data_IF_738670624407
#
_entry.id   IF_738670624407
#
_cell.length_a   1.000
_cell.length_b   1.000
_cell.length_c   1.000
_cell.angle_alpha   90.00
_cell.angle_beta   90.00
_cell.angle_gamma   90.00
#
_symmetry.space_group_name_H-M   'P 1'
#
loop_
_entity.id
_entity.type
_entity.pdbx_description
1 polymer ?
#
# COMPACT_ATOMS: atom_id res chain seq x y z
N UNK A 1 -63.99 10.53 -111.41
CA UNK A 1 -62.89 10.64 -110.63
C UNK A 1 -62.11 9.02 -110.53
N UNK A 2 -60.89 8.54 -110.92
CA UNK A 2 -60.47 7.00 -111.25
C UNK A 2 -60.62 6.41 -109.86
N UNK A 3 -61.11 5.29 -109.52
CA UNK A 3 -60.64 4.97 -108.42
C UNK A 3 -59.88 4.19 -107.46
N UNK A 4 -58.89 4.31 -108.30
CA UNK A 4 -57.74 4.10 -108.40
C UNK A 4 -57.19 5.70 -107.33
N UNK A 5 -57.24 6.88 -107.46
CA UNK A 5 -56.75 8.05 -106.63
C UNK A 5 -57.66 8.32 -105.82
N UNK A 6 -58.57 7.48 -105.13
CA UNK A 6 -59.27 7.73 -103.77
C UNK A 6 -58.73 6.67 -103.00
N UNK A 7 -58.83 5.86 -103.46
CA UNK A 7 -57.57 4.65 -102.75
C UNK A 7 -56.19 4.57 -102.44
N UNK A 8 -55.64 5.46 -103.34
CA UNK A 8 -54.35 5.96 -103.15
C UNK A 8 -54.59 7.28 -102.32
N UNK A 9 -55.36 8.40 -101.92
CA UNK A 9 -55.65 9.08 -101.21
C UNK A 9 -56.02 8.53 -99.81
N UNK A 10 -56.30 7.59 -99.67
CA UNK A 10 -56.79 7.06 -98.82
C UNK A 10 -55.43 6.32 -97.65
N UNK A 11 -54.92 5.67 -98.60
CA UNK A 11 -53.46 5.23 -98.15
C UNK A 11 -52.56 6.30 -97.72
N UNK A 12 -52.38 7.54 -98.35
CA UNK A 12 -51.61 8.40 -97.83
C UNK A 12 -52.07 9.28 -96.54
N UNK A 13 -53.17 9.14 -96.25
CA UNK A 13 -54.18 9.67 -94.96
C UNK A 13 -54.22 8.72 -94.15
N UNK A 14 -54.14 7.29 -93.89
CA UNK A 14 -53.37 6.46 -93.29
C UNK A 14 -51.76 6.36 -92.66
N UNK A 15 -51.48 6.67 -93.52
CA UNK A 15 -49.88 6.63 -93.26
C UNK A 15 -49.84 8.00 -92.49
N UNK A 16 -50.38 9.25 -92.70
CA UNK A 16 -50.46 10.77 -92.25
C UNK A 16 -50.78 10.20 -91.12
N UNK A 17 -51.87 9.99 -90.28
CA UNK A 17 -52.19 9.36 -89.17
C UNK A 17 -51.21 8.75 -88.48
N UNK A 18 -50.75 7.23 -89.05
CA UNK A 18 -50.31 6.66 -88.56
C UNK A 18 -48.73 7.56 -87.98
N UNK A 19 -48.47 8.21 -88.87
CA UNK A 19 -47.09 8.48 -88.93
C UNK A 19 -46.93 9.95 -87.53
N UNK A 20 -48.09 10.72 -87.07
CA UNK A 20 -48.27 11.54 -85.94
C UNK A 20 -48.61 10.64 -84.79
N UNK A 21 -49.31 9.55 -84.66
CA UNK A 21 -49.38 8.32 -83.91
C UNK A 21 -47.61 7.90 -83.32
N UNK A 22 -46.93 7.60 -84.15
CA UNK A 22 -45.81 6.92 -84.05
C UNK A 22 -44.83 8.08 -83.44
N UNK A 23 -45.13 9.01 -84.15
CA UNK A 23 -44.06 10.65 -83.65
C UNK A 23 -44.81 11.00 -81.86
N UNK A 24 -45.88 11.07 -81.96
CA UNK A 24 -46.58 11.32 -80.86
C UNK A 24 -45.90 10.61 -79.55
N UNK A 25 -45.63 8.70 -79.69
CA UNK A 25 -44.75 8.07 -79.00
C UNK A 25 -43.85 8.20 -78.73
N UNK A 26 -42.93 8.45 -79.85
CA UNK A 26 -41.38 8.51 -79.93
C UNK A 26 -40.97 9.79 -78.86
N UNK A 27 -41.60 10.55 -79.37
CA UNK A 27 -41.57 11.88 -78.26
C UNK A 27 -42.40 12.06 -76.41
N UNK A 28 -42.97 11.05 -76.50
CA UNK A 28 -43.22 10.48 -74.83
C UNK A 28 -42.11 9.27 -73.91
N UNK A 29 -41.83 8.68 -75.18
CA UNK A 29 -40.41 7.90 -74.94
C UNK A 29 -39.52 8.61 -74.37
N UNK A 30 -38.89 9.29 -75.37
CA UNK A 30 -37.98 10.62 -75.04
C UNK A 30 -38.04 11.35 -73.92
N UNK A 31 -39.56 11.58 -73.81
CA UNK A 31 -39.64 12.17 -72.40
C UNK A 31 -38.95 11.79 -70.83
N UNK A 32 -39.82 10.07 -71.11
CA UNK A 32 -39.51 9.82 -70.68
C UNK A 32 -38.16 9.10 -70.21
N UNK A 33 -37.26 8.64 -71.37
CA UNK A 33 -35.97 8.56 -71.11
C UNK A 33 -35.41 9.87 -70.41
N UNK A 34 -35.30 11.23 -70.51
CA UNK A 34 -35.04 12.49 -70.27
C UNK A 34 -35.17 12.64 -68.58
N UNK A 35 -36.68 12.24 -68.02
CA UNK A 35 -37.04 12.57 -67.08
C UNK A 35 -35.98 11.36 -65.86
N UNK A 36 -36.30 10.23 -66.56
CA UNK A 36 -35.10 8.96 -66.27
C UNK A 36 -33.57 9.00 -65.94
N UNK A 37 -32.89 9.86 -67.42
CA UNK A 37 -31.84 10.90 -67.27
C UNK A 37 -31.65 11.56 -65.94
N UNK A 38 -32.04 12.54 -65.78
CA UNK A 38 -32.42 13.76 -65.02
C UNK A 38 -32.59 12.80 -63.58
N UNK A 39 -33.52 12.12 -63.13
CA UNK A 39 -33.03 11.24 -61.87
C UNK A 39 -32.58 10.77 -61.58
N UNK A 40 -31.57 9.86 -62.55
CA UNK A 40 -30.78 9.58 -62.41
C UNK A 40 -29.48 10.13 -62.45
N UNK A 41 -29.10 10.99 -62.61
CA UNK A 41 -28.08 12.14 -62.28
C UNK A 41 -28.43 12.98 -61.15
N UNK A 42 -29.41 12.98 -60.75
CA UNK A 42 -29.59 13.55 -59.25
C UNK A 42 -29.20 12.39 -58.31
N UNK A 43 -29.82 11.23 -58.53
CA UNK A 43 -29.33 10.50 -57.62
C UNK A 43 -27.90 10.19 -57.30
N UNK A 44 -27.44 10.40 -58.87
CA UNK A 44 -25.76 9.91 -58.93
C UNK A 44 -24.92 11.12 -57.78
N UNK A 45 -25.71 12.30 -57.89
CA UNK A 45 -24.73 13.52 -57.52
C UNK A 45 -25.35 13.21 -56.13
N UNK A 46 -26.45 12.70 -55.80
CA UNK A 46 -26.83 12.72 -53.85
C UNK A 46 -25.85 11.33 -53.73
N UNK A 47 -26.22 10.38 -54.11
CA UNK A 47 -25.30 9.23 -53.89
C UNK A 47 -23.43 9.63 -53.65
N UNK A 48 -23.24 10.58 -54.49
CA UNK A 48 -21.49 11.13 -54.50
C UNK A 48 -21.29 11.66 -53.21
N UNK A 49 -22.30 12.15 -52.65
CA UNK A 49 -22.29 13.19 -51.63
C UNK A 49 -22.12 12.33 -50.37
N UNK A 50 -23.25 12.04 -50.36
CA UNK A 50 -23.28 10.48 -49.28
C UNK A 50 -21.99 9.87 -49.27
N UNK A 51 -21.20 9.28 -50.29
CA UNK A 51 -20.14 8.30 -50.31
C UNK A 51 -19.30 9.44 -49.53
N UNK A 52 -19.03 10.87 -50.31
CA UNK A 52 -17.67 11.76 -49.43
C UNK A 52 -17.70 11.64 -47.88
N UNK A 53 -19.20 11.68 -47.33
CA UNK A 53 -19.57 12.12 -45.99
C UNK A 53 -18.92 10.71 -45.09
N UNK A 54 -19.44 9.74 -45.85
CA UNK A 54 -19.81 8.44 -45.39
C UNK A 54 -17.96 7.99 -45.17
N UNK A 55 -17.14 8.26 -46.07
CA UNK A 55 -15.44 8.13 -46.19
C UNK A 55 -14.76 9.20 -45.54
N UNK A 56 -15.38 10.29 -44.91
CA UNK A 56 -15.04 11.07 -44.34
C UNK A 56 -15.14 10.45 -43.08
N UNK A 57 -16.09 10.15 -42.59
CA UNK A 57 -17.02 9.74 -41.19
C UNK A 57 -15.82 8.55 -40.86
N UNK A 58 -15.75 7.90 -41.94
CA UNK A 58 -14.59 6.18 -41.91
C UNK A 58 -13.47 6.99 -41.49
N UNK A 59 -12.81 7.53 -41.92
CA UNK A 59 -11.59 8.49 -42.07
C UNK A 59 -11.55 8.82 -40.18
N UNK A 60 -12.37 9.97 -40.15
CA UNK A 60 -12.50 10.24 -38.34
C UNK A 60 -12.45 9.05 -37.99
N UNK A 61 -13.42 7.99 -38.01
CA UNK A 61 -13.16 6.41 -37.35
C UNK A 61 -11.99 5.67 -37.03
N UNK A 62 -11.44 5.76 -38.54
CA UNK A 62 -10.05 5.01 -38.26
C UNK A 62 -9.72 5.75 -37.41
N UNK A 63 -8.99 7.40 -37.37
CA UNK A 63 -7.79 8.07 -36.77
C UNK A 63 -8.20 8.07 -35.25
N UNK A 64 -9.58 8.09 -35.03
CA UNK A 64 -9.77 8.39 -33.76
C UNK A 64 -9.29 6.47 -32.57
N UNK A 65 -9.32 5.71 -33.58
CA UNK A 65 -9.27 4.33 -33.24
C UNK A 65 -7.76 4.24 -33.29
N UNK A 66 -7.01 4.48 -34.31
CA UNK A 66 -5.81 4.69 -34.62
C UNK A 66 -4.99 5.56 -32.99
N UNK A 67 -5.44 6.57 -32.96
CA UNK A 67 -5.13 7.47 -31.95
C UNK A 67 -5.10 7.04 -30.57
N UNK A 68 -6.84 6.15 -30.09
CA UNK A 68 -6.90 5.67 -28.78
C UNK A 68 -5.95 3.99 -29.09
N UNK A 69 -5.89 3.51 -30.18
CA UNK A 69 -4.93 2.33 -30.34
C UNK A 69 -3.56 2.74 -30.18
N UNK A 70 -2.94 3.82 -30.84
CA UNK A 70 -1.62 4.39 -30.51
C UNK A 70 -1.08 4.77 -28.61
N UNK A 71 -2.29 4.74 -28.00
CA UNK A 71 -1.44 4.76 -26.49
C UNK A 71 -2.11 3.36 -25.60
N UNK A 72 -2.71 2.53 -26.05
CA UNK A 72 -4.00 1.50 -25.77
C UNK A 72 -3.56 0.04 -26.51
N UNK A 73 -2.44 -0.20 -27.21
CA UNK A 73 -2.47 -1.77 -27.78
C UNK A 73 -3.26 -2.36 -28.06
N UNK A 74 -3.59 -3.27 -28.97
CA UNK A 74 -4.99 -4.64 -28.60
C UNK A 74 -5.22 -5.05 -27.12
N UNK A 75 -6.55 -4.90 -27.31
CA UNK A 75 -7.09 -5.37 -26.12
C UNK A 75 -7.44 -7.16 -25.76
N UNK A 76 -7.88 -7.65 -25.24
CA UNK A 76 -8.73 -9.37 -25.05
C UNK A 76 -9.80 -8.80 -24.13
N UNK A 77 -10.91 -9.15 -24.08
CA UNK A 77 -11.68 -9.29 -23.30
C UNK A 77 -11.66 -11.03 -23.19
N UNK A 78 -11.17 -11.57 -21.98
CA UNK A 78 -11.12 -12.65 -22.03
C UNK A 78 -11.66 -13.26 -20.17
N UNK A 79 -12.22 -14.48 -20.14
CA UNK A 79 -12.59 -15.33 -18.95
C UNK A 79 -11.00 -15.76 -18.44
N UNK A 80 -10.78 -15.30 -16.70
CA UNK A 80 -9.78 -15.54 -16.15
C UNK A 80 -10.28 -16.14 -15.07
N UNK A 81 -9.16 -17.21 -14.52
CA UNK A 81 -9.23 -18.01 -13.54
C UNK A 81 -8.15 -17.76 -12.51
N UNK A 82 -8.23 -17.12 -11.60
CA UNK A 82 -7.08 -17.32 -10.57
C UNK A 82 -6.44 -18.56 -9.92
N UNK A 83 -5.84 -19.16 -10.68
CA UNK A 83 -5.33 -20.60 -10.57
C UNK A 83 -4.58 -21.02 -9.70
N UNK A 84 -3.83 -20.15 -8.71
CA UNK A 84 -2.90 -20.14 -7.69
C UNK A 84 -3.27 -18.70 -7.09
N UNK A 85 -3.74 -18.95 -5.93
CA UNK A 85 -3.99 -17.66 -4.29
C UNK A 85 -2.80 -17.26 -4.17
N UNK A 86 -1.76 -17.76 -4.10
CA UNK A 86 -0.25 -17.55 -3.05
C UNK A 86 0.62 -17.13 -3.80
N UNK A 87 0.70 -17.59 -5.49
CA UNK A 87 1.65 -17.16 -6.16
C UNK A 87 0.80 -15.96 -7.06
N UNK A 88 -0.47 -15.72 -7.19
CA UNK A 88 -1.44 -14.77 -8.00
C UNK A 88 -1.20 -15.38 -9.81
N UNK A 89 -0.95 -16.81 -9.79
CA UNK A 89 -0.88 -17.48 -10.94
C UNK A 89 -2.56 -17.03 -11.72
N UNK A 90 -3.10 -17.10 -12.78
CA UNK A 90 -3.90 -16.57 -13.40
C UNK A 90 -3.95 -17.68 -15.08
N UNK A 91 -5.10 -18.48 -14.90
CA UNK A 91 -5.73 -18.89 -16.24
C UNK A 91 -6.81 -17.85 -17.22
N UNK A 92 -6.41 -17.87 -18.19
CA UNK A 92 -6.73 -16.97 -19.38
C UNK A 92 -7.54 -18.00 -20.49
N UNK A 93 -8.62 -17.90 -21.30
CA UNK A 93 -9.32 -18.42 -22.25
C UNK A 93 -8.92 -18.36 -23.33
N UNK A 94 -7.45 -17.00 -23.49
CA UNK A 94 -6.81 -16.85 -24.50
C UNK A 94 -5.83 -17.23 -24.63
N UNK A 95 -5.35 -17.69 -26.07
CA UNK A 95 -4.03 -18.18 -26.39
C UNK A 95 -2.99 -18.21 -27.55
N UNK A 96 -2.37 -18.67 -28.17
CA UNK A 96 -2.10 -18.48 -29.55
C UNK A 96 -2.20 -18.03 -30.67
N UNK A 97 -3.15 -18.39 -30.79
CA UNK A 97 -4.53 -18.11 -32.04
C UNK A 97 -4.82 -16.62 -31.94
N UNK A 98 -4.64 -16.41 -30.79
CA UNK A 98 -5.71 -15.06 -30.75
C UNK A 98 -4.79 -13.82 -30.39
N UNK A 99 -3.15 -13.82 -30.51
CA UNK A 99 -2.78 -13.03 -31.16
C UNK A 99 -1.59 -13.08 -29.40
N UNK A 100 -1.84 -13.46 -28.44
CA UNK A 100 -1.01 -13.23 -27.20
C UNK A 100 0.90 -13.58 -27.62
N UNK A 101 1.24 -13.80 -28.73
CA UNK A 101 2.65 -13.81 -29.08
C UNK A 101 3.18 -15.61 -29.14
N UNK A 102 4.12 -15.54 -28.85
CA UNK A 102 4.87 -16.97 -28.57
C UNK A 102 5.49 -17.27 -27.31
N UNK A 103 5.18 -17.87 -26.12
CA UNK A 103 6.31 -17.91 -25.24
C UNK A 103 5.63 -19.78 -25.11
N UNK A 104 7.04 -19.98 -25.02
CA UNK A 104 7.04 -22.09 -24.38
C UNK A 104 7.04 -21.24 -22.61
N UNK A 105 6.75 -22.62 -22.20
CA UNK A 105 6.99 -23.09 -20.98
C UNK A 105 8.51 -23.41 -20.24
N UNK A 106 9.07 -22.54 -19.81
CA UNK A 106 10.80 -21.98 -18.87
C UNK A 106 11.73 -21.65 -20.34
N UNK A 107 11.25 -20.80 -20.77
CA UNK A 107 11.66 -19.98 -21.59
C UNK A 107 12.54 -18.66 -20.65
N UNK A 108 13.26 -17.90 -21.20
CA UNK A 108 13.65 -17.00 -20.68
C UNK A 108 12.91 -15.64 -20.14
N UNK A 109 12.09 -15.14 -18.64
CA UNK A 109 11.37 -14.69 -18.68
C UNK A 109 11.40 -12.86 -19.27
N UNK A 110 12.33 -12.66 -19.51
CA UNK A 110 12.95 -11.52 -20.39
C UNK A 110 12.28 -11.36 -21.82
N UNK A 111 12.15 -12.54 -22.52
CA UNK A 111 11.73 -12.69 -23.65
C UNK A 111 10.34 -12.90 -24.10
N UNK A 112 9.80 -13.85 -22.77
CA UNK A 112 8.51 -13.45 -22.38
C UNK A 112 7.22 -12.35 -23.07
N UNK A 113 5.89 -12.55 -23.58
CA UNK A 113 5.02 -11.14 -23.36
C UNK A 113 4.58 -11.31 -22.44
N UNK A 114 4.48 -9.43 -21.99
CA UNK A 114 3.78 -8.99 -21.10
C UNK A 114 1.97 -8.51 -21.40
N UNK A 115 1.24 -9.05 -20.30
CA UNK A 115 -0.26 -8.45 -20.91
C UNK A 115 -0.47 -7.63 -19.14
N UNK A 116 -1.40 -6.62 -19.66
CA UNK A 116 -1.52 -5.64 -18.62
C UNK A 116 -3.17 -5.86 -18.08
N UNK A 117 -3.37 -6.83 -17.00
CA UNK A 117 -5.24 -7.16 -16.54
C UNK A 117 -5.69 -6.12 -15.68
N UNK A 118 -7.22 -6.15 -16.39
CA UNK A 118 -8.29 -5.28 -15.76
C UNK A 118 -9.26 -5.73 -15.46
N UNK A 119 -9.70 -5.82 -13.93
CA UNK A 119 -10.80 -6.49 -13.49
C UNK A 119 -11.70 -5.91 -13.53
N UNK A 120 -13.36 -5.95 -13.78
CA UNK A 120 -14.46 -5.34 -14.06
C UNK A 120 -14.40 -4.36 -11.68
N UNK A 121 -14.55 -3.44 -11.81
CA UNK A 121 -14.88 -2.65 -10.30
C UNK A 121 -16.27 -2.92 -9.79
N UNK A 122 -16.52 -3.66 -8.69
CA UNK A 122 -18.60 -3.30 -9.21
C UNK A 122 -18.80 -2.27 -8.02
N UNK A 123 -17.69 -1.18 -7.87
CA UNK A 123 -17.92 -0.21 -6.83
C UNK A 123 -18.36 1.26 -7.56
N UNK A 124 -18.25 0.56 -9.07
CA UNK A 124 -18.31 1.64 -10.25
C UNK A 124 -19.29 1.10 -11.30
N UNK A 125 -20.03 1.75 -11.55
CA UNK A 125 -20.88 1.24 -12.92
C UNK A 125 -19.63 1.48 -13.96
N UNK A 126 -19.71 0.11 -15.15
CA UNK A 126 -18.67 0.44 -16.04
C UNK A 126 -16.96 0.45 -15.45
N UNK A 127 -16.54 0.64 -14.16
CA UNK A 127 -15.27 0.29 -13.82
C UNK A 127 -14.42 -0.27 -13.89
N UNK A 128 -13.34 -0.42 -14.11
CA UNK A 128 -11.85 -1.47 -14.18
C UNK A 128 -10.87 -0.83 -13.52
N UNK A 129 -10.40 -1.87 -12.61
CA UNK A 129 -9.55 -1.88 -11.68
C UNK A 129 -8.29 -2.89 -12.32
N UNK A 130 -7.17 -2.10 -12.11
CA UNK A 130 -5.82 -2.66 -12.70
C UNK A 130 -5.58 -3.68 -11.49
N UNK A 131 -4.91 -5.06 -12.01
CA UNK A 131 -5.14 -6.06 -11.13
C UNK A 131 -3.52 -5.97 -11.21
N UNK A 132 -2.57 -5.83 -12.25
CA UNK A 132 -1.26 -6.18 -12.29
C UNK A 132 -0.82 -6.45 -14.06
N UNK A 133 0.65 -6.60 -14.22
CA UNK A 133 1.05 -6.71 -15.03
C UNK A 133 1.40 -8.54 -14.91
N UNK A 134 1.28 -9.39 -15.96
CA UNK A 134 1.71 -10.61 -16.21
C UNK A 134 1.98 -10.97 -16.98
N UNK A 135 2.88 -12.22 -16.98
CA UNK A 135 3.96 -12.90 -18.17
C UNK A 135 3.36 -13.98 -18.59
N UNK A 136 3.37 -14.14 -19.83
CA UNK A 136 2.82 -15.59 -20.15
C UNK A 136 3.62 -16.65 -19.76
N UNK A 137 3.68 -17.50 -18.99
CA UNK A 137 4.04 -18.79 -18.38
C UNK A 137 4.30 -19.77 -19.47
N UNK A 138 3.04 -20.76 -20.10
CA UNK A 138 2.52 -21.40 -20.73
C UNK A 138 1.65 -20.83 -21.71
N UNK A 139 1.54 -21.24 -22.81
CA UNK A 139 0.76 -20.44 -24.16
C UNK A 139 0.54 -22.00 -24.95
N UNK A 140 -1.23 -22.25 -25.21
CA UNK A 140 -2.04 -23.18 -25.80
C UNK A 140 -2.48 -22.63 -26.78
N UNK A 141 -2.98 -23.19 -27.82
CA UNK A 141 -3.62 -22.41 -29.02
C UNK A 141 -4.69 -21.50 -28.12
N UNK A 142 -5.74 -21.86 -27.72
CA UNK A 142 -6.73 -20.79 -27.20
C UNK A 142 -6.93 -20.77 -25.88
N UNK A 143 -5.91 -21.24 -25.07
CA UNK A 143 -5.80 -20.60 -23.57
C UNK A 143 -4.25 -20.41 -23.33
N UNK A 144 -4.17 -19.37 -21.84
CA UNK A 144 -2.68 -19.17 -21.51
C UNK A 144 -2.21 -19.51 -19.71
N UNK A 145 -1.39 -19.30 -19.71
CA UNK A 145 -1.11 -19.71 -17.51
C UNK A 145 -0.01 -18.49 -18.49
N UNK A 146 -0.57 -17.22 -16.76
CA UNK A 146 -0.01 -16.03 -17.07
C UNK A 146 0.34 -16.20 -15.35
N UNK A 147 1.66 -15.80 -15.11
CA UNK A 147 2.44 -15.43 -13.67
C UNK A 147 2.56 -13.95 -13.59
N UNK A 148 2.55 -13.67 -12.26
CA UNK A 148 2.17 -12.19 -11.78
C UNK A 148 3.80 -11.06 -12.62
N UNK A 149 4.05 -10.43 -12.71
CA UNK A 149 5.58 -10.34 -13.17
C UNK A 149 6.03 -9.82 -12.06
N UNK A 150 5.39 -9.23 -11.10
CA UNK A 150 5.56 -8.94 -9.75
C UNK A 150 4.60 -9.58 -8.35
N UNK A 151 5.29 -10.00 -7.43
CA UNK A 151 4.15 -10.54 -6.29
C UNK A 151 3.34 -9.86 -6.37
N UNK A 152 2.30 -10.15 -6.18
CA UNK A 152 1.47 -9.61 -5.18
C UNK A 152 1.34 -9.32 -3.98
N UNK A 153 0.63 -8.71 -3.52
CA UNK A 153 1.04 -8.45 -1.48
C UNK A 153 0.04 -9.25 -0.48
N UNK A 154 0.58 -9.37 0.50
CA UNK A 154 -0.38 -9.98 1.02
C UNK A 154 -1.58 -10.10 1.43
N UNK A 155 -2.91 -11.00 0.69
CA UNK A 155 -4.16 -10.84 0.68
C UNK A 155 -4.56 -9.42 -0.06
N UNK A 156 -3.89 -9.60 -0.94
CA UNK A 156 -3.89 -8.61 -2.55
C UNK A 156 -5.16 -9.67 -3.48
N UNK A 157 -4.25 -11.17 -3.74
CA UNK A 157 -4.88 -12.08 -4.24
C UNK A 157 -6.32 -12.53 -4.31
N UNK A 158 -6.73 -12.35 -2.75
CA UNK A 158 -7.95 -12.38 -2.23
C UNK A 158 -8.96 -11.44 -2.80
N UNK A 159 -8.51 -10.67 -3.44
CA UNK A 159 -9.65 -9.63 -3.95
C UNK A 159 -9.48 -9.68 -5.25
N UNK A 160 -9.25 -10.52 -5.91
CA UNK A 160 -8.91 -10.73 -7.31
C UNK A 160 -10.53 -11.81 -7.50
N UNK A 161 -11.22 -11.09 -8.84
CA UNK A 161 -12.64 -12.27 -8.67
C UNK A 161 -12.04 -12.92 -10.10
N UNK A 162 -12.50 -14.29 -10.21
CA UNK A 162 -12.78 -15.01 -11.37
C UNK A 162 -13.87 -14.79 -12.11
N UNK A 163 -13.65 -14.51 -13.10
CA UNK A 163 -14.66 -14.07 -14.55
C UNK A 163 -14.43 -12.92 -15.81
N UNK A 164 -14.90 -11.94 -16.54
CA UNK A 164 -14.30 -11.40 -17.82
C UNK A 164 -13.50 -10.25 -16.91
N UNK A 165 -12.18 -10.58 -17.24
CA UNK A 165 -11.28 -9.52 -17.22
C UNK A 165 -10.98 -8.76 -18.99
N UNK A 166 -10.44 -7.47 -18.72
CA UNK A 166 -9.82 -7.11 -20.00
C UNK A 166 -8.07 -7.13 -19.74
N UNK A 167 -7.73 -7.96 -20.55
CA UNK A 167 -5.90 -7.67 -20.73
C UNK A 167 -5.85 -6.71 -22.20
N UNK A 168 -4.71 -6.19 -21.64
CA UNK A 168 -4.13 -5.40 -22.81
C UNK A 168 -2.54 -5.51 -22.83
N UNK A 169 -2.16 -5.78 -24.22
CA UNK A 169 -0.92 -5.57 -24.74
C UNK A 169 0.56 -4.60 -24.14
N UNK A 170 -0.53 -3.36 -24.17
CA UNK A 170 0.43 -2.17 -23.55
C UNK A 170 -0.77 -0.81 -23.33
N UNK A 171 -0.05 -0.45 -22.13
CA UNK A 171 -0.44 0.48 -20.90
C UNK A 171 0.39 1.00 -21.46
N UNK A 172 -0.24 2.91 -21.49
CA UNK A 172 0.47 4.16 -21.68
C UNK A 172 1.78 4.79 -20.85
N UNK A 173 2.90 4.98 -21.27
CA UNK A 173 4.08 5.05 -21.02
C UNK A 173 4.12 5.71 -19.61
N UNK A 174 3.04 7.00 -19.26
CA UNK A 174 2.87 7.44 -18.58
C UNK A 174 2.52 7.21 -17.25
N UNK A 175 1.20 6.22 -17.84
CA UNK A 175 0.70 5.38 -16.53
C UNK A 175 1.78 4.11 -16.01
N UNK A 176 3.15 3.34 -16.75
CA UNK A 176 3.62 2.82 -16.30
C UNK A 176 4.50 3.28 -15.51
N UNK A 177 5.07 4.69 -16.22
CA UNK A 177 5.88 6.12 -14.99
C UNK A 177 5.27 5.97 -13.39
N UNK A 178 4.06 5.98 -13.50
CA UNK A 178 2.94 6.45 -12.24
C UNK A 178 2.60 5.49 -11.25
N UNK A 179 2.88 3.96 -11.87
CA UNK A 179 2.46 2.71 -11.19
C UNK A 179 3.93 1.86 -10.98
N UNK A 180 5.31 2.55 -11.20
CA UNK A 180 6.64 2.25 -10.94
C UNK A 180 6.53 2.96 -9.58
N UNK A 181 6.27 4.31 -9.77
CA UNK A 181 6.23 5.32 -8.85
C UNK A 181 6.02 4.79 -7.68
N UNK A 182 4.36 4.87 -7.53
CA UNK A 182 3.48 4.34 -6.65
C UNK A 182 3.82 2.81 -6.23
N UNK A 183 4.68 1.97 -6.53
CA UNK A 183 5.20 0.92 -6.06
C UNK A 183 6.10 0.90 -5.13
N UNK A 184 7.34 1.74 -6.00
CA UNK A 184 8.12 2.20 -5.55
C UNK A 184 8.18 2.67 -4.01
N UNK A 185 7.23 3.73 -3.98
CA UNK A 185 6.40 4.69 -2.63
C UNK A 185 5.97 3.74 -1.73
N UNK A 186 4.93 2.34 -2.02
CA UNK A 186 4.63 1.35 -1.31
C UNK A 186 5.45 0.67 -0.79
N UNK A 187 6.69 -0.05 -1.30
CA UNK A 187 7.71 -0.66 -0.80
C UNK A 187 8.55 0.25 0.06
N UNK A 188 8.88 1.31 0.34
CA UNK A 188 9.65 2.32 1.02
C UNK A 188 8.48 2.24 2.21
N UNK A 189 7.27 2.48 2.33
CA UNK A 189 6.17 2.55 3.04
C UNK A 189 6.50 1.43 4.03
N UNK A 190 6.47 -0.29 3.28
CA UNK A 190 6.24 -1.39 3.93
C UNK A 190 7.47 -1.33 5.03
N UNK A 191 8.82 -1.07 4.18
CA UNK A 191 10.18 -1.02 5.02
C UNK A 191 10.06 0.09 6.05
N UNK A 192 9.22 0.88 5.83
CA UNK A 192 9.41 2.28 7.13
C UNK A 192 8.36 1.40 8.11
N UNK A 193 7.14 0.85 7.94
CA UNK A 193 6.76 -0.04 8.71
C UNK A 193 7.17 -0.90 9.57
N UNK A 194 7.98 -1.76 9.02
CA UNK A 194 8.37 -3.23 9.74
C UNK A 194 9.67 -2.07 10.08
N UNK A 195 10.35 -1.18 10.11
CA UNK A 195 11.16 -1.11 10.93
C UNK A 195 10.84 0.25 12.16
N UNK A 196 9.43 0.52 11.75
CA UNK A 196 8.38 0.69 13.22
C UNK A 196 8.41 -0.19 13.64
N UNK A 197 7.86 -1.46 13.41
CA UNK A 197 7.12 -2.41 14.24
C UNK A 197 8.66 -3.00 14.99
N UNK A 198 9.56 -3.31 14.22
CA UNK A 198 10.64 -3.93 15.15
C UNK A 198 11.37 -2.96 16.11
N UNK A 199 11.23 -2.02 16.09
CA UNK A 199 11.33 -0.35 16.93
C UNK A 199 10.38 -0.69 18.55
N UNK A 200 9.75 -0.94 18.20
CA UNK A 200 7.63 -1.23 18.97
C UNK A 200 8.77 -2.57 20.22
N UNK A 201 8.87 -3.72 18.90
CA UNK A 201 9.11 -4.72 19.97
C UNK A 201 10.84 -4.84 21.23
N UNK A 202 11.45 -3.80 20.28
CA UNK A 202 12.71 -3.20 20.81
C UNK A 202 12.48 -2.55 22.30
N UNK A 203 11.51 -1.25 21.86
CA UNK A 203 11.58 -0.45 23.28
C UNK A 203 10.11 -1.38 23.97
N UNK A 204 9.74 -2.14 23.80
CA UNK A 204 9.06 -3.00 24.73
C UNK A 204 9.66 -3.91 25.68
N UNK A 205 10.72 -4.45 25.05
CA UNK A 205 11.65 -5.46 25.44
C UNK A 205 12.46 -4.24 26.99
N UNK A 206 12.79 -3.66 26.33
CA UNK A 206 13.82 -2.31 26.67
C UNK A 206 12.81 -2.02 28.34
N UNK A 207 11.57 -1.90 28.00
CA UNK A 207 10.43 -1.38 29.31
C UNK A 207 9.97 -2.30 30.48
N UNK A 208 10.32 -3.45 29.50
CA UNK A 208 10.13 -5.09 30.96
C UNK A 208 11.54 -5.18 31.51
N UNK A 209 12.91 -5.13 30.64
CA UNK A 209 13.91 -4.90 31.50
C UNK A 209 14.54 -3.82 32.54
N UNK A 210 13.77 -2.76 32.32
CA UNK A 210 13.60 -1.48 33.23
C UNK A 210 12.55 -1.56 34.16
N UNK A 211 11.44 -2.50 34.00
CA UNK A 211 10.72 -2.06 35.00
C UNK A 211 11.31 -3.41 36.28
N UNK A 212 11.84 -4.39 35.70
CA UNK A 212 12.72 -5.47 36.40
C UNK A 212 13.66 -4.88 37.34
N UNK A 213 14.42 -4.05 36.71
CA UNK A 213 15.69 -3.46 37.63
C UNK A 213 15.03 -2.37 38.42
N UNK A 214 13.97 -1.40 38.48
CA UNK A 214 13.31 -0.74 39.10
C UNK A 214 12.67 -1.63 40.18
N UNK A 215 12.02 -2.78 39.67
CA UNK A 215 11.88 -3.62 40.91
C UNK A 215 12.81 -4.14 41.90
N UNK A 216 13.76 -4.58 40.99
CA UNK A 216 15.05 -5.07 41.84
C UNK A 216 15.54 -3.70 42.82
N UNK A 217 15.68 -3.00 42.58
CA UNK A 217 15.92 -1.67 43.12
C UNK A 217 15.29 -0.91 44.61
N UNK A 218 13.75 -1.19 44.05
CA UNK A 218 12.98 -1.43 45.09
C UNK A 218 12.86 -1.98 46.57
N UNK A 219 13.20 -3.42 45.32
CA UNK A 219 13.01 -3.79 46.63
C UNK A 219 14.46 -4.19 47.28
N UNK A 220 15.79 -3.93 47.31
CA UNK A 220 16.57 -3.81 47.88
C UNK A 220 16.53 -2.30 48.95
N UNK A 221 15.98 -1.64 48.62
CA UNK A 221 15.67 -0.21 49.15
C UNK A 221 14.87 -0.38 50.40
N UNK A 222 13.10 -0.83 49.91
CA UNK A 222 12.19 -1.30 51.27
C UNK A 222 12.30 -2.66 51.38
N UNK A 223 13.27 -3.14 50.75
CA UNK A 223 12.73 -4.98 51.03
C UNK A 223 11.60 -5.04 50.31
N UNK A 224 11.97 -6.96 50.18
CA UNK A 224 11.09 -7.34 49.66
C UNK A 224 10.13 -8.61 50.33
N UNK A 225 9.02 -9.10 49.99
CA UNK A 225 8.47 -9.77 50.94
C UNK A 225 9.27 -11.55 50.54
N UNK A 226 10.01 -11.20 50.31
CA UNK A 226 10.66 -12.60 49.68
C UNK A 226 11.99 -12.62 50.42
N UNK A 227 12.24 -11.74 50.72
CA UNK A 227 13.85 -11.36 51.93
C UNK A 227 13.57 -12.50 52.66
N UNK A 228 15.14 -13.06 52.48
CA UNK A 228 15.49 -13.93 53.58
C UNK A 228 15.16 -13.49 54.96
N UNK A 229 14.61 -14.09 56.02
CA UNK A 229 14.10 -13.75 57.30
C UNK A 229 15.27 -14.08 58.52
N UNK A 230 15.73 -14.88 58.24
CA UNK A 230 16.82 -15.44 58.84
C UNK A 230 17.79 -14.21 59.94
N UNK A 231 17.67 -14.64 61.08
CA UNK A 231 17.54 -13.17 62.25
C UNK A 231 19.37 -13.18 62.14
N UNK A 232 20.31 -14.13 61.55
CA UNK A 232 21.36 -14.27 61.53
C UNK A 232 22.30 -12.88 60.53
N UNK A 233 21.01 -12.31 59.41
CA UNK A 233 21.59 -11.81 58.38
C UNK A 233 21.30 -10.57 58.54
N UNK A 234 22.06 -9.58 57.96
CA UNK A 234 22.46 -8.20 58.15
C UNK A 234 20.75 -7.21 57.71
N UNK A 235 20.56 -6.61 58.49
CA UNK A 235 19.41 -5.53 58.51
C UNK A 235 18.62 -5.28 57.21
N UNK A 236 19.76 -5.02 56.73
CA UNK A 236 19.51 -4.26 55.04
C UNK A 236 19.27 -5.50 54.12
N UNK A 237 19.32 -6.24 54.16
CA UNK A 237 19.23 -7.86 53.52
C UNK A 237 18.11 -8.42 53.88
N UNK A 238 17.53 -8.44 55.00
CA UNK A 238 15.77 -8.64 55.81
C UNK A 238 14.94 -7.70 55.72
N UNK A 239 15.28 -6.81 55.46
CA UNK A 239 14.20 -5.67 55.40
C UNK A 239 14.17 -4.18 54.44
N UNK A 240 15.74 -4.37 53.65
CA UNK A 240 15.97 -3.46 53.38
C UNK A 240 16.71 -2.32 53.75
N UNK A 241 17.51 -1.85 52.96
CA UNK A 241 18.62 -0.54 53.01
C UNK A 241 18.17 0.46 53.96
N UNK A 242 17.07 1.13 53.74
CA UNK A 242 16.09 2.41 54.76
C UNK A 242 16.11 2.00 55.44
N UNK A 243 15.63 1.09 55.87
CA UNK A 243 15.46 0.10 57.40
C UNK A 243 16.78 0.01 58.42
N UNK A 244 17.89 -0.54 57.36
CA UNK A 244 19.02 -1.12 58.10
C UNK A 244 19.40 0.29 58.50
N UNK A 245 19.58 1.24 57.46
CA UNK A 245 20.36 3.05 57.81
C UNK A 245 19.66 3.81 59.01
N UNK A 246 18.15 3.22 59.52
CA UNK A 246 17.14 3.60 60.49
C UNK A 246 18.10 2.77 61.64
N UNK A 247 18.41 1.95 61.47
CA UNK A 247 18.84 0.85 62.67
C UNK A 247 20.37 1.61 63.12
N UNK A 248 20.89 1.42 61.81
CA UNK A 248 22.38 2.29 62.54
C UNK A 248 22.31 3.66 62.88
N UNK A 249 21.39 4.38 62.38
CA UNK A 249 21.30 5.84 62.97
C UNK A 249 20.83 5.99 64.17
N UNK A 250 20.06 5.09 65.20
CA UNK A 250 19.62 5.00 66.55
C UNK A 250 20.56 4.03 66.97
N UNK A 251 21.81 3.47 66.84
CA UNK A 251 22.68 2.83 67.29
C UNK A 251 23.71 4.20 67.45
N UNK A 252 23.95 4.75 66.61
CA UNK A 252 25.01 6.06 66.50
C UNK A 252 24.27 7.22 67.47
N UNK A 253 23.32 7.44 67.59
CA UNK A 253 22.17 8.47 68.52
C UNK A 253 22.58 7.98 69.86
N UNK A 254 22.08 6.23 69.87
CA UNK A 254 22.44 6.12 71.41
C UNK A 254 24.23 6.05 72.15
N UNK A 255 25.05 5.48 70.94
CA UNK A 255 26.77 6.05 71.49
C UNK A 255 27.06 7.39 71.72
N UNK A 256 26.37 8.12 71.04
CA UNK A 256 26.49 9.06 71.38
C UNK A 256 25.94 9.98 72.57
N UNK A 257 25.03 9.30 73.44
CA UNK A 257 24.10 10.41 74.30
C UNK A 257 25.06 9.27 75.46
N UNK A 258 25.75 8.08 75.20
CA UNK A 258 26.75 7.91 76.24
C UNK A 258 28.13 7.96 76.20
N UNK A 259 28.96 8.66 75.57
CA UNK A 259 29.45 9.30 75.14
C UNK A 259 29.33 10.85 75.78
N UNK A 260 28.33 11.37 75.95
CA UNK A 260 27.78 12.03 76.45
C UNK A 260 27.59 12.11 78.02
N UNK A 261 27.46 11.33 78.23
CA UNK A 261 27.04 10.57 79.89
C UNK A 261 28.27 10.95 80.16
N UNK A 262 29.29 9.45 79.75
CA UNK A 262 30.42 9.21 79.98
C UNK A 262 31.44 10.96 80.35
N UNK A 263 31.45 11.71 79.15
CA UNK A 263 31.96 12.92 79.32
C UNK A 263 31.96 14.07 80.45
N UNK A 264 30.27 14.43 80.71
CA UNK A 264 29.68 14.81 82.06
C UNK A 264 30.23 13.74 82.84
N UNK A 265 30.43 12.28 83.27
CA UNK A 265 30.64 11.93 84.70
C UNK A 265 32.17 11.89 84.23
N UNK A 266 32.86 12.30 83.88
CA UNK A 266 34.82 12.22 83.79
C UNK A 266 34.48 13.74 84.19
N UNK A 267 34.01 14.99 83.61
CA UNK A 267 34.00 16.21 84.03
C UNK A 267 33.82 16.13 85.91
N UNK A 268 32.81 15.79 86.19
CA UNK A 268 32.21 15.70 87.86
C UNK A 268 33.21 14.83 88.35
N UNK A 269 33.83 14.07 87.95
CA UNK A 269 35.20 13.14 88.47
C UNK A 269 36.08 14.01 89.02
N UNK A 270 36.56 14.52 87.77
CA UNK A 270 38.04 15.73 87.94
C UNK A 270 37.63 16.91 88.41
N UNK A 271 35.86 17.35 88.63
CA UNK A 271 35.77 18.57 89.38
C UNK A 271 35.74 17.95 90.98
N UNK A 272 35.65 17.34 91.50
CA UNK A 272 35.34 16.39 92.81
C UNK A 272 37.05 15.72 93.13
N UNK A 273 37.57 15.63 91.86
CA UNK A 273 39.38 15.53 92.61
C UNK A 273 40.15 16.95 92.88
N UNK A 274 39.63 18.10 91.24
CA UNK A 274 40.13 19.44 92.36
C UNK A 274 39.85 19.73 93.56
N UNK A 275 38.27 19.20 93.98
CA UNK A 275 37.64 20.06 95.14
C UNK A 275 38.55 19.38 96.51
N UNK A 276 38.56 17.95 96.18
CA UNK A 276 39.81 17.23 97.28
C UNK A 276 41.09 17.29 97.33
N UNK A 277 41.66 17.87 96.38
CA UNK A 277 43.04 19.01 96.09
C UNK A 277 42.84 19.78 97.22
N UNK A 278 41.71 20.63 97.03
CA UNK A 278 41.57 21.73 97.90
C UNK A 278 41.17 21.66 99.11
N UNK A 279 40.62 20.54 99.91
CA UNK A 279 40.55 20.18 101.03
C UNK A 279 41.56 19.66 101.61
N UNK A 280 42.27 18.74 100.79
CA UNK A 280 43.80 18.24 101.63
C UNK A 280 44.42 19.43 102.06
N UNK A 281 44.89 20.22 100.59
CA UNK A 281 45.66 21.58 100.98
C UNK A 281 45.09 22.15 102.30
N UNK A 282 43.89 22.78 102.27
CA UNK A 282 43.38 23.03 103.41
C UNK A 282 43.80 22.47 104.65
N UNK A 283 43.17 21.39 105.20
CA UNK A 283 43.51 20.22 106.07
C UNK A 283 45.16 20.11 106.94
N UNK A 284 46.07 20.35 105.62
CA UNK A 284 47.37 20.25 105.78
C UNK A 284 47.63 21.44 106.47
N UNK A 285 47.26 22.85 106.02
CA UNK A 285 47.42 23.97 106.43
C UNK A 285 46.57 23.96 108.00
N UNK A 286 46.50 23.24 108.51
CA UNK A 286 45.53 23.07 109.74
C UNK A 286 45.81 22.19 110.81
N UNK A 287 47.15 21.42 110.30
CA UNK A 287 47.97 20.38 111.33
C UNK A 287 48.43 21.26 111.90
N UNK A 288 48.66 20.88 112.68
CA UNK A 288 49.56 21.75 114.16
C UNK A 288 51.16 21.12 113.57
N UNK A 289 52.32 22.21 113.28
CA UNK A 289 53.77 22.31 112.54
C UNK A 289 54.16 21.66 113.74
N UNK A 290 54.55 20.28 113.60
CA UNK A 290 55.87 19.53 114.75
C UNK A 290 57.09 20.70 114.70
N UNK A 291 56.86 21.64 115.55
CA UNK A 291 57.91 22.40 115.74
C UNK A 291 59.31 21.61 116.13
N UNK A 292 60.51 21.66 115.05
CA UNK A 292 61.47 20.83 115.18
C UNK A 292 62.30 21.32 116.47
N UNK A 293 62.92 20.20 117.25
CA UNK A 293 64.04 20.38 118.51
C UNK A 293 65.19 20.96 118.06
N UNK A 294 64.99 22.08 118.46
CA UNK A 294 66.44 22.88 117.84
C UNK A 294 66.83 23.28 119.63
N UNK A 295 68.00 23.41 120.10
CA UNK A 295 68.78 24.40 121.09
C UNK A 295 68.14 24.72 122.37
#
# INVERSE_FOLDING_TARGET
>A
MHKSGVILAWFVALAAVGAVLLTSKMLDVRGSWLKSVEKNKAQIQKNEAELETKEAESKTLRNDLTQLMLGWDRYWDANVTVANQQTGEIQVNIGGNQGLGSAQQGDDPAVQPVVFAFQPDQSKPNGVSYVGAFRVNALQPNGAQLISVNPPQAGEVATWKNGPWRLRALVPPNYISAIRTLRDNLVEREQQLKRKQDRIQDLNRLLAAAQERLETRVSELVGSENAPQDEVLPIELRKGLVAGLEEEEQLRNQEFQETDRLRRDLLNVYQKQLDLVQEVSKLTKQLPQQKPAGS
#
